data_IF_896333714365
#
_entry.id   IF_896333714365
#
_cell.length_a   1.000
_cell.length_b   1.000
_cell.length_c   1.000
_cell.angle_alpha   90.00
_cell.angle_beta   90.00
_cell.angle_gamma   90.00
#
_symmetry.space_group_name_H-M   'P 1'
#
loop_
_entity.id
_entity.type
_entity.pdbx_description
1 polymer ?
#
# COMPACT_ATOMS: atom_id res chain seq x y z
N UNK A 1 -25.76 -19.44 -5.94
CA UNK A 1 -25.78 -18.83 -6.40
C UNK A 1 -25.85 -17.10 -6.45
N UNK A 2 -24.77 -15.78 -6.52
CA UNK A 2 -25.30 -14.87 -6.41
C UNK A 2 -23.77 -13.98 -6.37
N UNK A 3 -23.59 -14.00 -7.44
CA UNK A 3 -21.72 -12.94 -7.57
C UNK A 3 -22.92 -12.05 -8.88
N UNK A 4 -23.32 -10.50 -7.98
CA UNK A 4 -23.28 -9.23 -8.68
C UNK A 4 -21.85 -8.96 -9.37
N UNK A 5 -21.45 -8.52 -10.15
CA UNK A 5 -21.07 -8.18 -10.57
C UNK A 5 -21.27 -6.61 -10.92
N UNK A 6 -20.49 -5.81 -10.51
CA UNK A 6 -20.58 -4.12 -10.29
C UNK A 6 -19.30 -3.97 -11.19
N UNK A 7 -19.69 -3.27 -12.16
CA UNK A 7 -18.84 -2.57 -13.07
C UNK A 7 -18.24 -1.12 -11.66
N UNK A 8 -16.93 -1.47 -12.37
CA UNK A 8 -16.07 -0.39 -11.46
C UNK A 8 -15.14 0.27 -12.62
N UNK A 9 -15.71 2.15 -12.59
CA UNK A 9 -15.18 2.97 -12.99
C UNK A 9 -13.89 2.99 -12.83
N UNK A 10 -12.20 2.40 -13.54
CA UNK A 10 -11.63 2.66 -13.37
C UNK A 10 -10.33 4.30 -14.18
N UNK A 11 -10.25 4.88 -13.32
CA UNK A 11 -9.04 6.12 -13.95
C UNK A 11 -7.62 5.43 -13.25
N UNK A 12 -6.70 6.12 -14.02
CA UNK A 12 -5.29 6.18 -14.06
C UNK A 12 -4.75 6.35 -12.42
N UNK A 13 -4.48 5.06 -11.79
CA UNK A 13 -4.01 5.59 -10.51
C UNK A 13 -3.37 5.97 -10.01
N UNK A 14 -2.29 6.78 -10.66
CA UNK A 14 -1.44 7.73 -9.74
C UNK A 14 -2.47 9.24 -9.98
N UNK A 15 -3.11 9.63 -10.84
CA UNK A 15 -3.56 10.42 -10.63
C UNK A 15 -4.95 10.58 -9.57
N UNK A 16 -5.32 9.18 -9.22
CA UNK A 16 -5.95 9.22 -8.22
C UNK A 16 -5.06 9.88 -7.29
N UNK A 17 -4.18 9.03 -6.88
CA UNK A 17 -3.46 8.90 -5.93
C UNK A 17 -2.86 10.30 -5.48
N UNK A 18 -2.37 11.09 -6.58
CA UNK A 18 -2.05 12.70 -6.10
C UNK A 18 -3.26 13.31 -6.05
N UNK A 19 -4.23 13.13 -6.53
CA UNK A 19 -5.30 14.15 -6.05
C UNK A 19 -5.45 13.62 -4.27
N UNK A 20 -6.05 12.32 -4.13
CA UNK A 20 -5.58 12.13 -2.42
C UNK A 20 -4.66 12.43 -1.61
N UNK A 21 -3.25 12.70 -1.92
CA UNK A 21 -2.55 13.41 -1.39
C UNK A 21 -2.36 15.15 -1.35
N UNK A 22 -2.86 15.80 -2.37
CA UNK A 22 -3.10 16.83 -2.82
C UNK A 22 -4.35 17.12 -1.63
N UNK A 23 -5.60 16.77 -1.31
CA UNK A 23 -6.67 16.45 -0.55
C UNK A 23 -6.22 16.53 0.33
N UNK A 24 -5.48 15.83 0.93
CA UNK A 24 -5.21 15.15 2.27
C UNK A 24 -4.23 16.17 2.75
N UNK A 25 -3.19 17.27 2.41
CA UNK A 25 -2.58 18.02 2.80
C UNK A 25 -3.37 19.01 2.80
N UNK A 26 -4.17 19.56 1.87
CA UNK A 26 -4.98 21.11 1.66
C UNK A 26 -6.10 21.10 2.85
N UNK A 27 -6.64 19.83 3.22
CA UNK A 27 -7.30 19.91 4.05
C UNK A 27 -6.87 19.31 5.68
N UNK A 28 -5.65 18.91 6.03
CA UNK A 28 -5.46 18.46 7.09
C UNK A 28 -5.68 16.87 7.44
N UNK A 29 -5.48 16.32 6.59
CA UNK A 29 -6.18 14.73 6.48
C UNK A 29 -4.70 14.00 6.78
N UNK A 30 -4.75 12.83 7.12
CA UNK A 30 -3.86 11.87 7.21
C UNK A 30 -3.07 11.44 5.58
N UNK A 31 -2.46 11.51 4.70
CA UNK A 31 -2.33 11.17 3.95
C UNK A 31 -2.08 9.48 3.80
N UNK A 32 -2.66 8.76 3.08
CA UNK A 32 -2.80 7.29 2.41
C UNK A 32 -2.44 6.67 1.16
N UNK A 33 -1.73 6.02 1.12
CA UNK A 33 -0.87 5.78 2.43
C UNK A 33 0.42 6.39 2.97
N UNK A 34 0.48 6.74 3.86
CA UNK A 34 1.59 7.56 4.92
C UNK A 34 3.03 6.80 4.42
N UNK A 35 3.75 7.35 4.67
CA UNK A 35 5.35 7.09 4.46
C UNK A 35 5.61 5.92 5.27
N UNK A 36 4.90 6.01 6.80
CA UNK A 36 5.46 5.13 7.89
C UNK A 36 4.78 3.36 7.15
N UNK A 37 3.28 3.72 6.48
CA UNK A 37 3.11 2.73 5.97
C UNK A 37 3.68 1.98 4.66
N UNK A 38 4.52 3.53 4.34
CA UNK A 38 5.54 2.85 2.79
C UNK A 38 6.27 1.82 3.43
N UNK A 39 7.05 2.53 4.33
CA UNK A 39 8.60 1.64 5.14
C UNK A 39 7.65 0.24 5.28
N UNK A 40 6.83 0.42 6.32
CA UNK A 40 6.27 -0.82 6.40
C UNK A 40 6.29 -2.34 5.49
N UNK A 41 5.96 -1.34 4.68
CA UNK A 41 4.94 -2.40 2.98
C UNK A 41 6.46 -2.64 2.81
N UNK A 42 7.59 -2.02 2.17
CA UNK A 42 8.77 -1.68 1.87
C UNK A 42 9.55 -3.21 2.65
N UNK A 43 9.74 -2.80 4.20
CA UNK A 43 10.41 -3.89 4.95
C UNK A 43 9.87 -5.42 4.90
N UNK A 44 8.58 -5.71 4.62
CA UNK A 44 8.04 -6.33 4.66
C UNK A 44 8.20 -7.46 3.16
N UNK A 45 8.15 -6.44 2.20
CA UNK A 45 8.30 -7.30 0.59
C UNK A 45 9.82 -7.26 0.77
N UNK A 46 11.01 -6.63 1.76
CA UNK A 46 12.29 -7.20 1.73
C UNK A 46 12.10 -8.61 2.50
N UNK A 47 11.86 -8.93 3.63
CA UNK A 47 12.39 -9.89 4.18
C UNK A 47 11.13 -11.42 3.80
N UNK A 48 10.03 -10.74 2.72
CA UNK A 48 9.34 -11.86 2.21
C UNK A 48 10.20 -12.31 1.13
N UNK A 49 11.08 -11.74 0.04
CA UNK A 49 11.94 -12.03 -0.99
C UNK A 49 13.18 -13.19 0.11
N UNK A 50 13.50 -12.49 1.27
CA UNK A 50 15.06 -12.93 1.79
C UNK A 50 14.41 -14.24 2.43
N UNK A 51 13.52 -14.12 2.79
CA UNK A 51 12.32 -15.37 3.14
C UNK A 51 12.15 -16.90 1.94
N UNK A 52 12.35 -16.35 1.02
CA UNK A 52 12.49 -17.37 -0.10
C UNK A 52 13.57 -17.58 -0.59
N UNK A 53 14.05 -16.65 -0.43
CA UNK A 53 15.63 -17.04 -1.22
C UNK A 53 16.72 -17.81 0.17
N UNK A 54 15.70 -17.56 1.19
CA UNK A 54 16.96 -18.59 2.04
C UNK A 54 15.85 -20.04 2.56
N UNK A 55 14.74 -19.95 2.37
CA UNK A 55 13.61 -21.18 2.86
C UNK A 55 13.33 -20.90 4.22
N UNK A 56 13.37 -20.25 4.93
CA UNK A 56 13.09 -19.83 6.50
C UNK A 56 12.29 -18.44 6.65
N UNK A 57 11.65 -18.24 8.15
CA UNK A 57 11.30 -17.43 8.57
C UNK A 57 12.01 -16.40 8.67
N UNK A 58 11.90 -15.00 8.04
CA UNK A 58 12.62 -13.80 8.39
C UNK A 58 11.79 -13.30 9.28
N UNK A 59 12.34 -12.25 10.69
CA UNK A 59 11.59 -11.53 11.41
C UNK A 59 11.61 -10.33 10.73
N UNK A 60 10.28 -9.12 10.59
CA UNK A 60 10.21 -8.28 10.76
C UNK A 60 10.86 -7.46 11.83
N UNK A 61 11.87 -6.16 11.61
CA UNK A 61 12.12 -5.54 12.42
C UNK A 61 11.84 -4.09 11.49
N UNK A 62 10.55 -3.63 12.38
CA UNK A 62 10.01 -2.20 12.10
C UNK A 62 10.35 -1.28 13.02
N UNK A 63 10.92 0.17 13.17
CA UNK A 63 11.23 0.95 14.04
C UNK A 63 10.10 1.47 14.68
#
# INVERSE_FOLDING_TARGET
EGRISVEIEKDEPLKIELAQFVDAVSNGKKPSPSGEEGEYVLSVAIAAIESYQNGNTVRLNVA
#
